data_IF_283150992463
#
_entry.id   IF_283150992463
#
_cell.length_a   1.000
_cell.length_b   1.000
_cell.length_c   1.000
_cell.angle_alpha   90.00
_cell.angle_beta   90.00
_cell.angle_gamma   90.00
#
_symmetry.space_group_name_H-M   'P 1'
#
loop_
_entity.id
_entity.type
_entity.pdbx_description
1 polymer ?
#
# COMPACT_ATOMS: atom_id res chain seq x y z
N UNK A 1 0.06 12.86 -6.07
CA UNK A 1 1.67 13.17 -6.56
C UNK A 1 2.47 11.81 -6.30
N UNK A 2 2.53 10.81 -7.37
CA UNK A 2 3.35 9.61 -7.37
C UNK A 2 4.06 9.94 -8.52
N UNK A 3 4.98 9.83 -7.81
CA UNK A 3 6.61 9.39 -8.39
C UNK A 3 7.19 7.93 -9.36
N UNK A 4 7.51 7.28 -9.92
CA UNK A 4 7.83 6.54 -9.91
C UNK A 4 9.87 6.60 -10.35
N UNK A 5 10.68 5.79 -9.96
CA UNK A 5 11.86 5.73 -9.89
C UNK A 5 12.33 5.23 -10.80
N UNK A 6 13.14 5.77 -11.78
CA UNK A 6 14.43 5.55 -12.78
C UNK A 6 15.78 5.86 -12.82
N UNK A 7 15.93 6.22 -12.16
CA UNK A 7 17.19 5.78 -11.83
C UNK A 7 17.72 5.89 -10.33
N UNK A 8 18.37 5.59 -9.40
CA UNK A 8 19.13 5.36 -8.47
C UNK A 8 20.78 5.17 -8.01
N UNK A 9 21.52 5.86 -8.79
CA UNK A 9 22.70 5.38 -8.75
C UNK A 9 23.26 5.93 -7.58
N UNK A 10 22.79 7.11 -7.16
CA UNK A 10 23.37 7.90 -6.06
C UNK A 10 22.71 7.87 -4.94
N UNK A 11 21.68 6.92 -4.82
CA UNK A 11 20.71 7.33 -4.20
C UNK A 11 20.38 5.49 -3.53
N UNK A 12 20.61 4.22 -3.02
CA UNK A 12 20.31 3.42 -2.39
C UNK A 12 19.35 2.94 -1.76
N UNK A 13 18.87 4.44 -1.37
CA UNK A 13 17.51 4.02 -0.51
C UNK A 13 16.41 3.86 -1.11
N UNK A 14 16.31 4.29 -2.49
CA UNK A 14 15.13 3.78 -3.34
C UNK A 14 15.48 2.68 -4.45
N UNK A 15 14.25 1.78 -4.61
CA UNK A 15 14.23 1.10 -5.50
C UNK A 15 13.47 1.19 -7.34
N UNK A 16 13.98 1.12 -8.30
CA UNK A 16 13.94 1.20 -9.78
C UNK A 16 12.56 0.34 -9.42
N UNK A 17 12.01 1.20 -10.70
CA UNK A 17 10.48 0.93 -11.09
C UNK A 17 9.81 1.45 -9.71
N UNK A 18 9.63 1.44 -8.70
CA UNK A 18 8.97 1.24 -7.61
C UNK A 18 8.26 2.67 -7.68
N UNK A 19 6.98 2.94 -6.91
CA UNK A 19 6.45 3.96 -6.67
C UNK A 19 6.28 4.66 -5.73
N UNK A 20 6.23 5.56 -5.26
CA UNK A 20 6.36 6.91 -4.33
C UNK A 20 5.47 7.59 -3.78
N UNK A 21 4.65 8.01 -3.01
CA UNK A 21 3.79 8.87 -3.06
C UNK A 21 4.94 10.03 -2.89
N UNK A 22 4.38 11.71 -3.25
CA UNK A 22 5.27 12.85 -2.81
C UNK A 22 4.72 13.26 -1.75
N UNK A 23 5.28 13.48 -0.47
CA UNK A 23 4.67 14.37 0.45
C UNK A 23 4.95 15.52 0.65
N UNK A 24 6.02 16.01 0.63
CA UNK A 24 6.46 17.78 0.12
C UNK A 24 7.13 17.73 -1.06
N UNK A 25 6.96 18.60 -2.08
CA UNK A 25 7.75 18.91 -3.01
C UNK A 25 8.51 20.86 -2.82
N UNK A 26 9.79 21.03 -3.42
CA UNK A 26 10.52 21.99 -3.70
C UNK A 26 10.31 22.14 -5.16
N UNK A 27 10.80 22.99 -5.53
CA UNK A 27 11.48 23.45 -7.14
C UNK A 27 11.84 22.05 -8.18
N UNK A 28 13.01 21.32 -7.18
CA UNK A 28 13.57 20.39 -8.14
C UNK A 28 13.69 19.28 -6.64
N UNK A 29 13.10 19.30 -5.88
CA UNK A 29 13.52 18.65 -4.71
C UNK A 29 11.88 18.07 -4.68
N UNK A 30 11.60 16.45 -3.89
CA UNK A 30 11.25 16.01 -3.66
C UNK A 30 11.44 15.68 -2.21
N UNK A 31 10.33 15.18 -1.06
CA UNK A 31 10.59 14.47 0.11
C UNK A 31 9.19 13.37 -0.29
N UNK A 32 9.92 11.63 -0.04
CA UNK A 32 9.19 11.20 -0.05
C UNK A 32 9.47 9.47 1.35
N UNK A 33 9.22 8.72 2.02
CA UNK A 33 9.51 7.71 2.63
C UNK A 33 10.37 6.61 1.93
N UNK A 34 11.46 6.75 2.18
CA UNK A 34 12.19 5.15 1.34
C UNK A 34 12.27 3.93 1.61
N UNK A 35 12.79 3.21 1.14
CA UNK A 35 12.82 1.77 1.68
C UNK A 35 13.16 1.57 2.83
N UNK A 36 14.04 2.53 3.54
CA UNK A 36 14.29 2.31 4.85
C UNK A 36 13.04 2.53 5.87
N UNK A 37 12.27 3.35 5.16
CA UNK A 37 11.37 4.00 6.18
C UNK A 37 11.64 5.54 6.41
N UNK A 38 12.59 6.26 5.82
CA UNK A 38 13.04 7.56 6.06
C UNK A 38 12.70 8.40 5.43
N UNK A 39 12.10 9.39 5.97
CA UNK A 39 11.45 10.92 5.11
C UNK A 39 12.55 11.57 4.69
N UNK A 40 13.16 11.22 3.23
CA UNK A 40 14.53 11.83 2.93
C UNK A 40 14.10 12.66 1.40
N UNK A 41 14.84 13.73 1.25
CA UNK A 41 14.80 14.65 0.12
C UNK A 41 15.72 13.64 -1.11
N UNK A 42 14.82 14.11 -2.26
CA UNK A 42 16.00 13.47 -3.23
C UNK A 42 15.18 14.32 -4.60
N UNK A 43 16.40 13.99 -5.58
CA UNK A 43 16.34 15.68 -6.76
C UNK A 43 15.10 14.80 -7.84
N UNK A 44 14.59 15.28 -7.94
CA UNK A 44 13.65 15.45 -9.32
C UNK A 44 14.13 14.60 -10.48
N UNK A 45 15.07 14.86 -10.81
CA UNK A 45 15.96 13.87 -11.99
C UNK A 45 15.99 12.38 -12.21
N UNK A 46 15.42 11.91 -10.95
CA UNK A 46 16.09 10.73 -10.49
C UNK A 46 14.06 9.82 -10.69
N UNK A 47 13.47 10.56 -11.26
CA UNK A 47 12.08 10.29 -10.75
C UNK A 47 10.97 10.44 -11.89
N UNK A 48 10.47 9.97 -12.84
CA UNK A 48 8.99 10.48 -14.18
C UNK A 48 7.82 10.28 -12.87
N UNK A 49 7.04 11.73 -13.15
CA UNK A 49 5.84 11.78 -12.16
C UNK A 49 4.65 10.70 -12.55
N UNK A 50 4.42 9.83 -12.05
CA UNK A 50 3.46 8.48 -12.40
C UNK A 50 1.64 9.08 -12.33
N UNK A 51 1.53 10.23 -11.23
CA UNK A 51 0.05 10.58 -11.51
C UNK A 51 0.72 11.70 -10.69
N UNK A 52 -0.38 12.85 -11.50
CA UNK A 52 -0.03 14.32 -10.92
C UNK A 52 -1.93 14.79 -10.42
N UNK A 53 -2.24 14.15 -9.36
CA UNK A 53 -3.30 14.45 -8.71
C UNK A 53 -3.62 15.32 -7.90
N UNK A 54 -3.58 16.53 -7.65
CA UNK A 54 -3.49 17.60 -7.07
C UNK A 54 -4.83 17.72 -6.18
N UNK A 55 -6.36 16.80 -6.53
CA UNK A 55 -7.65 16.97 -5.67
C UNK A 55 -7.26 16.17 -4.15
N UNK A 56 -6.56 15.52 -3.60
CA UNK A 56 -5.51 14.81 -2.65
C UNK A 56 -5.01 15.14 -1.89
N UNK A 57 -4.37 16.93 -2.34
CA UNK A 57 -3.87 17.83 -1.64
C UNK A 57 -4.29 19.10 -1.48
N UNK A 58 -5.28 19.16 -0.29
CA UNK A 58 -5.75 20.48 0.40
C UNK A 58 -5.02 21.59 0.69
N UNK A 59 -4.65 22.40 -0.13
CA UNK A 59 -4.19 24.02 0.11
C UNK A 59 -3.32 24.62 1.85
N UNK A 60 -2.51 25.60 2.22
CA UNK A 60 -1.85 26.28 1.18
C UNK A 60 -0.31 27.02 1.69
N UNK A 61 -0.06 27.38 0.87
CA UNK A 61 1.57 27.96 0.74
C UNK A 61 3.15 26.67 1.01
N UNK A 62 3.31 26.44 -0.32
CA UNK A 62 4.61 25.37 -0.38
C UNK A 62 4.28 24.23 -0.84
N UNK A 63 3.93 23.62 -1.93
CA UNK A 63 4.08 22.28 -2.54
C UNK A 63 3.42 21.27 -1.89
N UNK A 64 2.53 20.56 -2.42
CA UNK A 64 2.56 19.30 -2.05
C UNK A 64 2.42 18.89 -0.72
N UNK A 65 1.97 19.47 0.29
CA UNK A 65 1.59 19.01 1.51
C UNK A 65 0.39 18.67 2.48
N UNK A 66 -0.01 17.39 2.86
CA UNK A 66 -1.05 16.90 3.02
C UNK A 66 -1.93 17.70 4.52
N UNK A 67 -2.94 17.71 4.59
CA UNK A 67 -3.32 18.17 5.52
C UNK A 67 -2.90 17.42 6.84
N UNK A 68 -2.94 16.11 7.13
CA UNK A 68 -2.46 15.25 8.05
C UNK A 68 -1.17 15.73 8.52
N UNK A 69 -0.47 16.17 7.83
CA UNK A 69 1.52 16.77 7.92
C UNK A 69 1.36 17.94 7.46
N UNK A 70 0.34 18.70 7.00
CA UNK A 70 0.85 20.23 7.19
C UNK A 70 0.87 21.37 8.51
N UNK A 71 1.24 20.38 9.26
CA UNK A 71 1.30 21.43 10.35
C UNK A 71 2.99 22.08 11.08
N UNK A 72 2.98 23.18 11.16
CA UNK A 72 4.57 23.76 11.22
C UNK A 72 5.72 22.62 11.81
N UNK A 73 5.06 21.53 13.04
CA UNK A 73 6.20 21.23 13.70
C UNK A 73 6.39 19.99 13.12
N UNK A 74 5.20 19.11 12.18
CA UNK A 74 5.91 17.97 11.26
C UNK A 74 7.18 17.53 11.63
N UNK A 75 7.84 18.24 10.06
CA UNK A 75 9.05 17.52 10.69
C UNK A 75 10.20 16.94 11.54
N UNK A 76 9.77 17.85 12.62
CA UNK A 76 11.00 17.93 13.77
C UNK A 76 10.22 16.85 14.70
N UNK A 77 8.57 16.61 14.96
CA UNK A 77 8.11 15.39 15.33
C UNK A 77 8.19 14.47 14.80
N UNK A 78 8.55 14.28 13.14
CA UNK A 78 8.38 12.86 12.74
C UNK A 78 10.26 12.24 13.16
N UNK A 79 10.83 13.42 13.13
CA UNK A 79 12.66 13.05 13.12
C UNK A 79 12.77 12.97 14.92
N UNK A 80 11.86 13.12 15.88
CA UNK A 80 12.10 13.07 17.69
C UNK A 80 10.98 11.51 17.71
N UNK A 81 10.70 10.74 16.61
CA UNK A 81 9.96 9.64 17.01
C UNK A 81 8.66 9.69 17.21
N UNK A 82 7.91 10.75 17.24
CA UNK A 82 6.72 11.48 17.45
C UNK A 82 5.16 10.26 17.40
N UNK A 83 5.17 9.50 17.76
CA UNK A 83 4.01 8.52 17.54
C UNK A 83 2.48 9.15 16.60
N UNK A 84 2.42 10.10 16.75
CA UNK A 84 1.21 10.78 16.17
C UNK A 84 2.12 11.32 14.70
N UNK A 85 2.96 12.12 14.64
CA UNK A 85 3.56 12.20 13.22
C UNK A 85 3.78 11.04 12.61
N UNK A 86 4.58 10.19 12.82
CA UNK A 86 4.34 8.70 12.14
C UNK A 86 2.83 8.11 11.68
N UNK A 87 1.91 7.91 12.58
CA UNK A 87 0.79 7.80 11.86
C UNK A 87 0.20 8.54 11.05
N UNK A 88 0.06 10.03 11.22
CA UNK A 88 -0.15 10.80 10.29
C UNK A 88 0.12 10.57 9.19
N UNK A 89 2.03 10.33 8.50
CA UNK A 89 2.14 10.14 7.71
C UNK A 89 1.79 8.92 7.11
N UNK A 90 1.87 7.79 7.86
CA UNK A 90 1.49 6.43 7.40
C UNK A 90 -0.02 6.95 6.04
N UNK A 91 -0.79 7.36 7.42
CA UNK A 91 -2.53 7.73 6.88
C UNK A 91 -2.20 8.71 5.84
N UNK A 92 -1.31 9.44 5.62
CA UNK A 92 -0.95 10.57 4.49
C UNK A 92 -1.08 9.65 3.12
N UNK A 93 0.12 8.41 3.30
CA UNK A 93 0.80 7.54 2.37
C UNK A 93 -0.22 7.26 1.39
N UNK A 94 -1.65 6.24 2.56
CA UNK A 94 -2.13 5.25 2.21
C UNK A 94 -3.34 6.09 1.55
N UNK A 95 -3.64 7.42 1.77
CA UNK A 95 -4.77 8.25 1.34
C UNK A 95 -4.56 8.80 -0.22
N UNK A 96 -2.86 8.68 -0.14
CA UNK A 96 -2.93 9.11 -1.51
C UNK A 96 -2.62 7.96 -2.66
N UNK A 97 -2.34 6.97 -2.18
CA UNK A 97 -2.22 5.53 -2.84
C UNK A 97 -4.03 4.84 -3.79
N UNK A 98 -4.49 5.82 -2.50
CA UNK A 98 -5.77 5.33 -2.33
C UNK A 98 -6.70 6.59 -3.19
N UNK A 99 -6.78 7.32 -3.22
CA UNK A 99 -7.30 8.17 -4.02
C UNK A 99 -6.93 8.66 -5.30
N UNK A 100 -5.50 8.24 -5.80
CA UNK A 100 -4.69 8.62 -7.00
C UNK A 100 -4.38 7.23 -8.13
N UNK A 101 -4.68 6.23 -7.37
CA UNK A 101 -4.43 4.88 -7.79
C UNK A 101 -6.39 4.40 -8.47
N UNK A 102 -6.26 3.85 -9.48
CA UNK A 102 -7.84 2.75 -9.90
C UNK A 102 -7.32 1.20 -9.35
N UNK A 103 -8.22 0.36 -9.43
CA UNK A 103 -7.65 -0.76 -9.03
C UNK A 103 -6.60 -1.85 -10.03
N UNK A 104 -7.00 -1.62 -10.78
CA UNK A 104 -6.01 -2.31 -11.97
C UNK A 104 -4.51 -2.03 -11.11
N UNK A 105 -4.05 -0.62 -11.29
CA UNK A 105 -2.89 0.29 -10.89
C UNK A 105 -2.91 -0.59 -9.44
N UNK A 106 -3.84 -0.67 -8.02
CA UNK A 106 -3.17 -1.02 -6.74
C UNK A 106 -3.10 -2.45 -6.71
N UNK A 107 -3.98 -3.30 -8.04
CA UNK A 107 -3.40 -4.77 -8.20
C UNK A 107 -2.16 -4.98 -8.41
N UNK A 108 -1.48 -4.07 -9.08
CA UNK A 108 0.15 -4.47 -9.92
C UNK A 108 1.11 -3.73 -8.90
N UNK A 109 0.78 -3.46 -7.63
CA UNK A 109 1.52 -2.99 -6.28
C UNK A 109 1.20 -3.83 -5.31
N UNK A 110 0.19 -4.56 -5.45
CA UNK A 110 -0.20 -5.84 -4.23
C UNK A 110 0.69 -7.11 -4.90
N UNK A 111 0.81 -7.44 -6.16
CA UNK A 111 1.38 -8.51 -6.66
C UNK A 111 3.13 -8.16 -7.10
N UNK A 112 3.19 -6.91 -6.63
CA UNK A 112 4.96 -6.49 -7.41
C UNK A 112 5.40 -6.99 -6.01
N UNK A 113 6.81 -7.31 -6.31
CA UNK A 113 8.05 -7.66 -5.73
C UNK A 113 8.62 -6.59 -4.92
N UNK A 114 8.55 -5.56 -5.84
CA UNK A 114 8.99 -4.55 -4.95
C UNK A 114 9.05 -4.02 -3.87
N UNK A 115 7.73 -3.94 -3.27
CA UNK A 115 7.29 -3.66 -2.03
C UNK A 115 7.13 -4.84 -0.91
N UNK A 116 7.24 -4.06 0.44
CA UNK A 116 7.38 -5.33 1.68
C UNK A 116 5.76 -5.35 1.94
N UNK A 117 5.58 -6.43 2.69
CA UNK A 117 4.47 -6.68 3.54
C UNK A 117 3.72 -5.78 3.96
N UNK A 118 4.47 -4.55 4.61
CA UNK A 118 3.68 -3.86 5.09
C UNK A 118 3.46 -2.78 4.44
N UNK A 119 4.19 -2.34 3.57
CA UNK A 119 3.77 -1.62 2.40
C UNK A 119 1.85 -2.07 1.32
N UNK A 120 2.28 -3.12 1.24
CA UNK A 120 1.19 -4.47 0.25
C UNK A 120 0.13 -4.25 1.04
N UNK A 121 0.36 -4.39 2.51
CA UNK A 121 -1.48 -4.08 3.55
C UNK A 121 -1.86 -2.68 3.53
N UNK A 122 -1.04 -1.52 3.32
CA UNK A 122 -1.53 -0.61 2.29
C UNK A 122 -2.23 -0.63 1.64
N UNK A 123 -2.23 -1.08 0.35
CA UNK A 123 -2.35 -1.07 -0.71
C UNK A 123 -3.40 -2.13 -0.83
N UNK A 124 -3.94 -3.25 0.16
CA UNK A 124 -4.79 -3.81 0.54
C UNK A 124 -5.98 -3.21 1.13
N UNK A 125 -5.46 -2.04 2.03
CA UNK A 125 -6.72 -1.43 2.66
C UNK A 125 -7.00 -0.15 1.58
N UNK A 126 -6.04 0.22 0.35
CA UNK A 126 -6.60 1.05 -0.42
C UNK A 126 -7.74 0.43 -1.87
N UNK A 127 -7.28 -0.28 -1.83
CA UNK A 127 -8.17 -0.66 -2.94
C UNK A 127 -9.56 -1.47 -2.03
N UNK A 128 -9.92 -1.76 -0.88
CA UNK A 128 -10.93 -1.92 -0.53
C UNK A 128 -12.13 -2.27 -0.96
N UNK A 129 -12.77 -0.76 -1.18
CA UNK A 129 -13.84 -0.62 -1.90
C UNK A 129 -13.97 -0.75 -3.36
N UNK A 130 -12.51 -0.94 -4.06
CA UNK A 130 -12.72 -0.49 -5.75
C UNK A 130 -12.73 -1.90 -6.22
N UNK A 131 -12.41 -2.69 -5.17
CA UNK A 131 -12.23 -4.26 -5.81
C UNK A 131 -13.37 -5.15 -6.21
N UNK A 132 -13.07 -5.39 -7.35
CA UNK A 132 -14.17 -6.45 -8.23
C UNK A 132 -13.90 -8.50 -8.42
N UNK A 133 -14.80 -8.72 -8.89
CA UNK A 133 -14.62 -10.68 -8.94
C UNK A 133 -12.78 -10.88 -9.92
N UNK A 134 -12.77 -10.04 -10.83
CA UNK A 134 -12.01 -10.21 -11.72
C UNK A 134 -10.61 -10.02 -10.78
N UNK A 135 -10.64 -8.45 -10.38
CA UNK A 135 -9.42 -8.41 -9.07
C UNK A 135 -8.94 -9.21 -8.24
N UNK A 136 -10.16 -9.73 -7.69
CA UNK A 136 -10.31 -10.93 -6.77
C UNK A 136 -10.08 -12.23 -6.99
N UNK A 137 -10.08 -12.15 -8.26
CA UNK A 137 -9.16 -13.89 -8.86
C UNK A 137 -8.08 -13.83 -8.97
N UNK A 138 -7.57 -12.29 -9.68
CA UNK A 138 -6.13 -12.44 -9.91
C UNK A 138 -5.23 -12.34 -8.02
N UNK A 139 -5.94 -11.55 -7.23
CA UNK A 139 -5.12 -11.48 -6.05
C UNK A 139 -4.82 -13.02 -5.91
N UNK A 140 -6.46 -13.84 -5.89
CA UNK A 140 -6.75 -15.42 -5.52
C UNK A 140 -5.20 -16.15 -5.91
N UNK A 141 -5.09 -16.27 -6.70
CA UNK A 141 -4.24 -16.82 -7.83
C UNK A 141 -2.33 -16.46 -7.43
N UNK A 142 -2.41 -14.78 -7.17
CA UNK A 142 -1.46 -14.81 -6.72
C UNK A 142 -0.88 -14.97 -5.19
N UNK A 143 -1.30 -15.03 -4.13
CA UNK A 143 -1.41 -15.49 -3.19
C UNK A 143 -1.42 -16.88 -2.63
N UNK A 144 -2.47 -17.89 -3.60
CA UNK A 144 -1.87 -19.27 -3.90
C UNK A 144 -0.77 -19.84 -4.60
N UNK A 145 -0.15 -19.21 -5.36
CA UNK A 145 1.23 -19.32 -6.12
C UNK A 145 2.42 -19.07 -4.59
N UNK A 146 1.95 -17.51 -4.02
CA UNK A 146 2.83 -17.47 -3.03
C UNK A 146 3.18 -18.40 -1.72
N UNK A 147 4.26 -19.61 -1.52
CA UNK A 147 3.85 -20.25 -0.59
C UNK A 147 4.39 -19.54 0.91
N UNK A 148 5.06 -18.16 0.80
CA UNK A 148 5.84 -17.51 2.15
C UNK A 148 4.93 -15.82 1.90
N UNK A 149 3.24 -16.51 2.14
CA UNK A 149 2.76 -14.99 2.66
C UNK A 149 2.94 -14.77 4.11
N UNK A 150 3.36 -13.71 4.13
CA UNK A 150 3.93 -12.98 5.66
C UNK A 150 2.62 -13.18 7.10
N UNK A 151 2.36 -13.83 8.21
CA UNK A 151 1.46 -13.71 9.01
C UNK A 151 0.57 -12.62 9.20
N UNK A 152 1.29 -11.61 9.18
CA UNK A 152 0.58 -10.06 9.28
C UNK A 152 -0.32 -9.87 7.96
N UNK A 153 -0.15 -10.42 6.80
CA UNK A 153 -0.89 -9.95 5.55
C UNK A 153 -1.98 -10.78 5.32
N UNK A 154 -1.48 -12.22 6.34
CA UNK A 154 -3.05 -13.20 6.01
C UNK A 154 -4.60 -12.46 6.17
N UNK A 155 -4.43 -11.85 7.58
CA UNK A 155 -5.80 -11.77 7.87
C UNK A 155 -6.26 -10.05 6.68
N UNK A 156 -5.83 -9.02 6.39
CA UNK A 156 -5.47 -8.06 5.58
C UNK A 156 -6.34 -9.13 4.20
N UNK A 157 -5.96 -10.08 3.94
CA UNK A 157 -6.05 -10.75 2.69
C UNK A 157 -7.22 -11.37 3.09
N UNK A 158 -7.77 -11.96 3.76
CA UNK A 158 -8.41 -12.65 3.70
C UNK A 158 -9.95 -11.80 4.07
N UNK A 159 -9.56 -10.92 4.65
CA UNK A 159 -10.68 -10.02 4.29
C UNK A 159 -10.91 -9.10 3.13
N UNK A 160 -9.83 -8.96 2.35
CA UNK A 160 -10.27 -8.40 1.44
C UNK A 160 -11.07 -9.21 0.20
N UNK A 161 -10.50 -10.78 0.30
CA UNK A 161 -11.01 -11.36 -1.14
C UNK A 161 -12.50 -12.03 -0.33
N UNK A 162 -12.67 -12.29 0.69
CA UNK A 162 -14.27 -12.87 1.27
C UNK A 162 -15.41 -11.84 0.80
N UNK A 163 -14.94 -10.43 0.06
CA UNK A 163 -15.71 -9.60 -0.37
C UNK A 163 -16.74 -10.06 -1.32
N UNK A 164 -15.92 -10.95 -2.63
CA UNK A 164 -16.50 -11.48 -3.47
C UNK A 164 -16.06 -12.89 -3.93
N UNK A 165 -17.80 -13.51 -3.78
CA UNK A 165 -17.36 -15.24 -4.20
C UNK A 165 -17.22 -16.06 -5.39
N UNK A 166 -15.94 -16.29 -5.29
CA UNK A 166 -15.49 -17.05 -6.67
C UNK A 166 -14.49 -18.60 -6.42
N UNK A 167 -14.57 -19.11 -7.56
CA UNK A 167 -13.60 -20.46 -7.24
C UNK A 167 -12.64 -20.36 -6.58
N UNK A 168 -11.45 -18.98 -7.50
CA UNK A 168 -10.12 -19.07 -6.55
C UNK A 168 -10.31 -18.91 -5.76
N UNK A 169 -11.17 -17.92 -4.84
CA UNK A 169 -10.80 -17.53 -3.48
C UNK A 169 -11.20 -18.74 -2.96
N UNK A 170 -12.36 -19.40 -3.03
CA UNK A 170 -12.63 -20.95 -2.36
C UNK A 170 -11.69 -21.92 -2.42
N UNK A 171 -10.58 -22.34 -3.22
CA UNK A 171 -9.46 -23.00 -3.40
C UNK A 171 -8.61 -22.69 -2.46
N UNK A 172 -8.56 -21.17 -2.31
CA UNK A 172 -7.42 -20.51 -1.62
C UNK A 172 -7.45 -21.10 -0.16
N UNK A 173 -8.43 -20.78 0.25
CA UNK A 173 -9.18 -20.78 1.12
C UNK A 173 -9.04 -22.19 1.96
N UNK A 174 -9.31 -23.24 1.12
CA UNK A 174 -9.65 -24.09 1.51
C UNK A 174 -8.11 -25.33 1.55
N UNK A 175 -7.05 -24.07 1.06
CA UNK A 175 -5.73 -24.56 1.49
C UNK A 175 -5.21 -24.03 2.64
N UNK A 176 -5.66 -22.62 2.95
CA UNK A 176 -5.28 -22.15 4.00
C UNK A 176 -6.11 -22.60 5.69
N UNK A 177 -7.34 -23.11 5.50
CA UNK A 177 -7.89 -23.65 6.40
C UNK A 177 -7.16 -25.18 6.41
N UNK A 178 -6.21 -25.93 6.00
CA UNK A 178 -5.97 -26.87 5.75
C UNK A 178 -4.42 -27.29 6.22
N UNK A 179 -3.85 -26.00 6.52
CA UNK A 179 -2.72 -25.25 7.07
C UNK A 179 -2.61 -25.18 8.33
N UNK A 180 -1.92 -26.36 9.18
CA UNK A 180 -1.90 -25.95 10.15
C UNK A 180 -1.43 -25.02 11.46
N UNK A 181 -0.42 -24.12 10.30
CA UNK A 181 0.27 -22.67 10.43
C UNK A 181 -0.82 -21.70 10.86
N UNK A 182 -1.90 -21.75 10.10
CA UNK A 182 -2.59 -20.56 10.33
C UNK A 182 -3.75 -20.85 11.29
N UNK A 183 -3.15 -20.60 12.49
CA UNK A 183 -4.52 -21.11 13.96
C UNK A 183 -4.55 -19.85 14.61
N UNK A 184 -5.17 -18.71 13.79
CA UNK A 184 -6.19 -17.53 14.18
C UNK A 184 -7.64 -17.47 13.94
N UNK A 185 -8.23 -17.29 15.09
CA UNK A 185 -10.16 -17.31 15.22
C UNK A 185 -10.31 -16.54 14.23
N UNK A 186 -9.63 -14.99 13.96
CA UNK A 186 -10.12 -14.07 12.99
C UNK A 186 -10.11 -14.68 12.08
N UNK A 187 -8.56 -15.15 11.23
CA UNK A 187 -8.91 -15.46 10.05
C UNK A 187 -9.68 -16.68 9.51
N UNK A 188 -9.78 -17.78 10.38
CA UNK A 188 -10.50 -18.85 10.56
C UNK A 188 -11.93 -18.31 10.77
N UNK A 189 -12.61 -17.81 11.41
CA UNK A 189 -14.04 -17.20 11.14
C UNK A 189 -14.54 -16.60 9.90
N UNK A 190 -13.47 -15.63 9.18
CA UNK A 190 -13.52 -15.02 8.08
C UNK A 190 -13.70 -15.99 7.25
N UNK A 191 -12.86 -17.26 6.93
CA UNK A 191 -13.25 -18.43 6.27
C UNK A 191 -14.12 -19.03 5.67
N UNK A 192 -14.72 -19.48 7.33
CA UNK A 192 -16.09 -20.19 7.31
C UNK A 192 -17.12 -19.88 7.31
N UNK A 193 -17.20 -18.17 7.31
CA UNK A 193 -18.14 -16.81 7.19
C UNK A 193 -18.37 -17.09 5.41
N UNK A 194 -17.05 -17.13 4.40
CA UNK A 194 -17.05 -16.99 3.29
C UNK A 194 -17.92 -18.17 3.17
N UNK A 195 -17.41 -19.78 3.32
CA UNK A 195 -17.67 -20.71 2.33
C UNK A 195 -19.46 -21.09 3.35
N UNK A 196 -19.97 -20.56 4.23
CA UNK A 196 -20.98 -20.81 4.66
C UNK A 196 -22.15 -19.90 3.97
N UNK A 197 -21.88 -19.07 3.40
CA UNK A 197 -22.34 -18.03 1.98
C UNK A 197 -22.07 -18.48 0.90
N UNK A 198 -21.03 -19.50 0.58
CA UNK A 198 -20.85 -19.59 -0.88
C UNK A 198 -22.06 -20.33 -1.38
N UNK A 199 -22.54 -19.87 -2.56
CA UNK A 199 -24.04 -20.57 -3.55
C UNK A 199 -23.51 -21.15 -4.99
#
# INVERSE_FOLDING_TARGET
MIVKVISNKENRDITINKLYPVLIKKEDEIRIVDDFGGLSIYELKDFQIYKENINSYIKEMNSLVYELIGYPAFLENYYNDDKKARNDLDKSRSNIFKEDLNEDELIELITSEYYSSDEKIIFIEGIENKINDKSTKVLAKYFGNNQNIEPEMLLPICRLLSKCQNQEVYDLFLDFISDDTINNDSIQNTIIEYFNNYN
#
